data_IF_295901294908
#
_entry.id   IF_295901294908
#
_cell.length_a   1.000
_cell.length_b   1.000
_cell.length_c   1.000
_cell.angle_alpha   90.00
_cell.angle_beta   90.00
_cell.angle_gamma   90.00
#
_symmetry.space_group_name_H-M   'P 1'
#
loop_
_entity.id
_entity.type
_entity.pdbx_description
1 polymer ?
#
# COMPACT_ATOMS: atom_id res chain seq x y z
N UNK A 1 -24.38 -11.98 -10.99
CA UNK A 1 -24.10 -13.25 -10.10
C UNK A 1 -23.50 -13.14 -9.17
N UNK A 2 -23.38 -12.30 -8.13
CA UNK A 2 -22.50 -12.37 -6.65
C UNK A 2 -22.19 -13.70 -6.03
N UNK A 3 -21.55 -14.32 -6.13
CA UNK A 3 -20.69 -15.27 -5.41
C UNK A 3 -20.20 -15.26 -4.35
N UNK A 4 -21.41 -15.75 -2.86
CA UNK A 4 -20.96 -15.18 -1.71
C UNK A 4 -20.15 -16.55 -1.13
N UNK A 5 -18.92 -16.92 -1.01
CA UNK A 5 -18.78 -17.87 -0.12
C UNK A 5 -18.57 -17.83 1.19
N UNK A 6 -19.37 -18.34 1.66
CA UNK A 6 -19.63 -18.16 3.88
C UNK A 6 -18.03 -18.46 4.10
N UNK A 7 -17.84 -17.36 5.42
CA UNK A 7 -16.54 -17.20 5.90
C UNK A 7 -16.01 -18.00 5.85
N UNK A 8 -17.16 -19.57 6.97
CA UNK A 8 -16.17 -20.83 7.38
C UNK A 8 -15.08 -21.74 6.00
N UNK A 9 -15.43 -21.41 5.03
CA UNK A 9 -14.87 -22.54 3.80
C UNK A 9 -13.38 -21.41 3.61
N UNK A 10 -13.57 -20.04 3.78
CA UNK A 10 -12.36 -19.48 3.74
C UNK A 10 -10.96 -19.69 4.04
N UNK A 11 -11.08 -20.60 5.77
CA UNK A 11 -10.30 -20.57 5.95
C UNK A 11 -9.50 -21.98 5.79
N UNK A 12 -10.27 -23.35 5.40
CA UNK A 12 -10.17 -24.17 4.70
C UNK A 12 -9.12 -24.20 3.14
N UNK A 13 -9.81 -23.20 2.22
CA UNK A 13 -9.52 -22.93 1.45
C UNK A 13 -8.20 -22.62 0.87
N UNK A 14 -8.10 -20.91 2.42
CA UNK A 14 -6.26 -20.93 2.23
C UNK A 14 -5.58 -21.78 2.64
N UNK A 15 -5.81 -22.38 3.85
CA UNK A 15 -5.15 -23.54 3.72
C UNK A 15 -4.36 -25.02 3.12
N UNK A 16 -5.45 -24.52 2.01
CA UNK A 16 -5.24 -26.03 0.90
C UNK A 16 -4.87 -24.88 0.04
N UNK A 17 -4.10 -24.01 -0.48
CA UNK A 17 -3.74 -22.74 -1.07
C UNK A 17 -2.20 -22.72 -0.70
N UNK A 18 -2.17 -22.80 0.82
CA UNK A 18 -0.49 -23.17 0.84
C UNK A 18 -0.37 -24.13 1.24
N UNK A 19 -0.76 -25.65 1.13
CA UNK A 19 -0.23 -26.88 1.41
C UNK A 19 0.84 -26.86 0.17
N UNK A 20 1.44 -27.49 0.99
CA UNK A 20 3.11 -27.90 0.42
C UNK A 20 2.99 -29.38 0.00
N UNK A 21 3.34 -29.69 -1.55
CA UNK A 21 3.22 -30.89 -1.37
C UNK A 21 4.69 -32.21 -1.09
N UNK A 22 4.86 -33.01 -1.20
CA UNK A 22 6.19 -34.03 -0.87
C UNK A 22 7.55 -33.08 -0.56
N UNK A 23 7.82 -32.28 -1.44
CA UNK A 23 9.31 -32.22 -1.88
C UNK A 23 9.28 -30.61 -1.50
N UNK A 24 8.25 -30.19 -0.12
CA UNK A 24 7.89 -28.58 0.14
C UNK A 24 7.78 -27.62 -1.07
N UNK A 25 7.12 -28.17 -2.10
CA UNK A 25 6.83 -26.94 -3.42
C UNK A 25 5.23 -27.10 -2.84
N UNK A 26 5.21 -25.34 -2.99
CA UNK A 26 3.59 -25.50 -3.15
C UNK A 26 3.18 -26.25 -4.32
N UNK A 27 1.78 -26.78 -3.71
CA UNK A 27 0.64 -27.45 -4.54
C UNK A 27 0.23 -26.34 -5.73
N UNK A 28 -0.42 -25.04 -5.22
CA UNK A 28 -1.12 -23.96 -5.89
C UNK A 28 0.11 -22.89 -6.37
N UNK A 29 0.55 -23.74 -7.86
CA UNK A 29 1.43 -22.95 -8.59
C UNK A 29 0.38 -22.51 -10.14
N UNK A 30 -0.04 -21.78 -10.46
CA UNK A 30 -0.94 -21.69 -11.78
C UNK A 30 0.37 -20.81 -12.45
N UNK A 31 0.47 -20.91 -13.42
CA UNK A 31 0.81 -19.83 -14.85
C UNK A 31 0.40 -18.38 -14.11
N UNK A 32 1.54 -17.66 -14.44
CA UNK A 32 1.47 -15.95 -14.01
C UNK A 32 1.20 -15.68 -15.25
N UNK A 33 -0.10 -14.47 -14.96
CA UNK A 33 -0.70 -13.74 -15.39
C UNK A 33 0.60 -12.54 -15.93
N UNK A 34 0.74 -11.82 -17.58
CA UNK A 34 1.54 -11.31 -18.05
C UNK A 34 1.17 -10.32 -18.54
N UNK A 35 -0.71 -9.48 -18.70
CA UNK A 35 -1.18 -8.78 -19.40
C UNK A 35 -1.55 -7.68 -17.92
N UNK A 36 -1.86 -7.74 -16.52
CA UNK A 36 -2.15 -6.74 -15.84
C UNK A 36 -2.26 -5.83 -15.93
N UNK A 37 -3.05 -4.55 -16.10
CA UNK A 37 -2.74 -3.67 -16.16
C UNK A 37 -2.83 -2.75 -14.59
N UNK A 38 -3.95 -3.37 -13.58
CA UNK A 38 -4.19 -3.45 -12.70
C UNK A 38 -4.56 -4.49 -11.68
N UNK A 39 -4.04 -4.35 -10.12
CA UNK A 39 -3.60 -5.10 -9.56
C UNK A 39 -4.40 -5.03 -8.06
N UNK A 40 -5.44 -5.43 -7.22
CA UNK A 40 -5.43 -5.73 -5.82
C UNK A 40 -5.00 -6.63 -5.12
N UNK A 41 -4.07 -6.55 -4.14
CA UNK A 41 -3.47 -7.41 -3.28
C UNK A 41 -4.22 -7.06 -1.96
N UNK A 42 -4.77 -7.95 -1.66
CA UNK A 42 -5.61 -7.86 0.00
C UNK A 42 -4.67 -9.29 0.70
N UNK A 43 -4.84 -8.96 1.98
CA UNK A 43 -4.44 -9.96 2.70
C UNK A 43 -5.15 -11.45 2.31
N UNK A 44 -5.25 -12.53 2.07
CA UNK A 44 -5.76 -14.12 1.80
C UNK A 44 -4.71 -14.90 2.40
N UNK A 45 -4.14 -15.77 1.38
CA UNK A 45 -3.45 -17.10 1.76
C UNK A 45 -2.00 -16.66 1.04
N UNK A 46 -0.74 -17.17 1.88
CA UNK A 46 0.31 -16.78 1.55
C UNK A 46 0.80 -17.27 -0.25
N UNK A 47 0.49 -17.94 -0.36
CA UNK A 47 0.67 -18.66 -1.68
C UNK A 47 0.39 -17.76 -2.75
N UNK A 48 -1.23 -17.85 -2.73
CA UNK A 48 -2.42 -16.74 -3.31
C UNK A 48 -1.31 -15.21 -3.81
N UNK A 49 -0.97 -14.56 -2.69
CA UNK A 49 -0.20 -13.40 -2.50
C UNK A 49 1.02 -13.40 -3.21
N UNK A 50 1.68 -14.99 -2.90
CA UNK A 50 3.23 -14.77 -3.73
C UNK A 50 2.91 -14.88 -5.22
N UNK A 51 1.83 -15.61 -5.93
CA UNK A 51 1.62 -15.80 -7.43
C UNK A 51 0.99 -14.49 -7.64
N UNK A 52 0.20 -14.01 -6.81
CA UNK A 52 -0.22 -12.05 -7.65
C UNK A 52 0.60 -11.18 -7.32
N UNK A 53 1.86 -11.45 -6.67
CA UNK A 53 3.19 -10.58 -6.70
C UNK A 53 3.91 -11.39 -7.74
N UNK A 54 3.77 -12.12 -8.31
CA UNK A 54 4.74 -12.64 -9.18
C UNK A 54 4.12 -12.54 -10.53
N UNK A 55 2.82 -12.53 -11.00
CA UNK A 55 1.71 -12.19 -11.89
C UNK A 55 2.05 -10.31 -12.43
N UNK A 56 2.31 -10.03 -10.85
CA UNK A 56 2.23 -8.03 -11.05
C UNK A 56 3.31 -7.80 -11.66
N UNK A 57 4.62 -8.64 -11.17
CA UNK A 57 5.89 -8.24 -11.54
C UNK A 57 6.42 -8.75 -12.81
N UNK A 58 5.96 -9.37 -13.95
CA UNK A 58 5.93 -9.65 -15.58
C UNK A 58 4.77 -9.47 -16.21
N UNK A 59 3.93 -8.45 -15.36
CA UNK A 59 2.98 -8.17 -15.68
C UNK A 59 3.35 -6.51 -16.27
N UNK A 60 2.65 -5.66 -17.22
CA UNK A 60 2.48 -4.13 -17.05
C UNK A 60 1.58 -3.26 -16.54
N UNK A 61 1.85 -3.80 -14.47
CA UNK A 61 1.10 -2.69 -14.37
C UNK A 61 0.97 -1.68 -13.71
N UNK A 62 -0.05 -0.45 -13.90
CA UNK A 62 -0.22 0.34 -13.85
C UNK A 62 -0.67 1.10 -12.62
N UNK A 63 -2.00 0.34 -11.92
CA UNK A 63 -2.45 0.58 -10.74
C UNK A 63 -2.27 -0.57 -9.74
N UNK A 64 -1.62 -0.19 -8.51
CA UNK A 64 -1.71 -1.45 -7.37
C UNK A 64 -2.73 -0.73 -6.52
N UNK A 65 -3.88 -1.35 -6.25
CA UNK A 65 -4.33 -1.30 -4.85
C UNK A 65 -3.76 -2.50 -3.37
N UNK A 66 -3.41 -2.12 -2.21
CA UNK A 66 -2.67 -2.71 -1.23
C UNK A 66 -3.92 -2.37 -0.25
N UNK A 67 -4.18 -3.96 0.33
CA UNK A 67 -4.69 -3.90 1.48
C UNK A 67 -6.13 -4.65 1.38
N UNK A 68 -6.93 -4.55 2.67
CA UNK A 68 -8.16 -5.07 2.77
C UNK A 68 -9.36 -4.49 4.03
N UNK A 69 -10.05 -4.60 4.54
CA UNK A 69 -10.68 -4.30 5.16
C UNK A 69 -10.36 -5.08 6.40
N UNK A 70 -10.18 -4.43 7.54
CA UNK A 70 -9.98 -4.39 9.04
C UNK A 70 -10.43 -4.96 9.95
N UNK A 71 -9.75 -6.53 10.30
CA UNK A 71 -10.38 -8.06 10.63
C UNK A 71 -9.74 -8.86 10.35
N UNK A 72 -8.79 -8.74 9.55
CA UNK A 72 -7.93 -10.49 8.62
C UNK A 72 -6.60 -10.25 9.54
N UNK A 73 -6.49 -10.23 10.12
CA UNK A 73 -4.69 -10.22 11.04
C UNK A 73 -3.90 -11.44 10.97
N UNK A 74 -4.25 -12.49 9.31
CA UNK A 74 -3.59 -13.51 9.86
C UNK A 74 -2.21 -13.56 8.47
N UNK A 75 -2.23 -12.61 7.59
CA UNK A 75 -1.37 -13.01 6.31
C UNK A 75 -1.04 -11.51 5.54
N UNK A 76 0.53 -11.05 6.12
CA UNK A 76 1.34 -9.66 5.76
C UNK A 76 1.83 -9.99 3.94
N UNK A 77 1.34 -8.63 3.28
CA UNK A 77 1.52 -8.40 2.19
C UNK A 77 3.30 -8.40 2.12
N UNK A 78 4.10 -8.66 1.52
CA UNK A 78 5.88 -8.65 1.39
C UNK A 78 5.79 -7.83 0.09
N UNK A 79 5.31 -6.45 0.34
CA UNK A 79 5.30 -5.47 -0.76
C UNK A 79 6.68 -5.03 -1.09
N UNK A 80 7.47 -5.23 -0.13
CA UNK A 80 9.15 -5.38 -0.79
C UNK A 80 9.19 -6.37 -1.92
N UNK A 81 8.67 -7.13 -2.08
CA UNK A 81 8.78 -8.05 -3.36
C UNK A 81 8.44 -7.66 -4.37
N UNK A 82 7.63 -6.53 -4.87
CA UNK A 82 7.06 -5.87 -5.93
C UNK A 82 7.96 -4.81 -6.40
N UNK A 83 7.99 -5.07 -7.77
CA UNK A 83 9.12 -4.45 -8.39
C UNK A 83 8.06 -3.91 -10.01
N UNK A 84 7.76 -3.22 -9.72
CA UNK A 84 6.59 -2.58 -10.93
C UNK A 84 7.05 -1.30 -11.85
N UNK A 85 7.96 -1.38 -12.71
CA UNK A 85 8.62 -0.64 -12.94
C UNK A 85 7.15 0.50 -14.35
N UNK A 86 5.98 0.27 -14.38
CA UNK A 86 4.90 0.95 -15.56
C UNK A 86 4.19 1.14 -14.40
N UNK A 87 4.50 1.04 -12.45
CA UNK A 87 3.28 1.38 -11.37
C UNK A 87 2.83 3.00 -12.15
N UNK A 88 1.85 3.58 -12.05
CA UNK A 88 1.86 5.19 -11.87
C UNK A 88 0.97 5.51 -10.81
N UNK A 89 -0.17 4.45 -10.08
CA UNK A 89 -1.11 4.67 -9.07
C UNK A 89 -0.89 3.55 -8.23
N UNK A 90 -0.37 4.41 -6.41
CA UNK A 90 -0.44 3.41 -5.62
C UNK A 90 -2.01 4.16 -4.91
N UNK A 91 -2.70 2.78 -4.50
CA UNK A 91 -3.85 2.93 -3.58
C UNK A 91 -3.25 2.11 -2.17
N UNK A 92 -3.44 2.65 -0.88
CA UNK A 92 -3.03 1.58 0.36
C UNK A 92 -4.25 1.85 0.76
N UNK A 93 -5.16 0.75 1.11
CA UNK A 93 -6.21 0.92 2.16
C UNK A 93 -6.28 0.55 3.11
N UNK A 94 -5.20 0.84 3.85
CA UNK A 94 -4.98 0.33 5.59
C UNK A 94 -4.64 -0.95 6.44
N UNK A 95 -3.96 -0.84 7.27
CA UNK A 95 -4.50 -1.37 8.60
C UNK A 95 -3.10 -2.60 8.29
N UNK A 96 -2.73 -2.71 7.56
CA UNK A 96 -1.65 -4.13 6.50
C UNK A 96 -0.18 -3.36 6.97
N UNK A 97 0.29 -2.41 7.29
CA UNK A 97 1.73 -1.82 6.93
C UNK A 97 2.03 -0.61 7.52
N UNK A 98 3.91 -0.88 8.02
CA UNK A 98 4.19 0.11 8.89
C UNK A 98 4.44 1.39 8.01
N UNK A 99 5.31 2.28 8.39
CA UNK A 99 5.91 3.21 8.08
C UNK A 99 6.67 2.80 6.78
N UNK A 100 7.78 2.04 7.72
CA UNK A 100 8.91 1.43 7.32
C UNK A 100 8.69 0.93 6.20
N UNK A 101 7.68 0.23 5.88
CA UNK A 101 7.57 -1.01 4.74
C UNK A 101 7.15 0.20 3.79
N UNK A 102 6.00 0.85 3.67
CA UNK A 102 5.79 2.23 2.92
C UNK A 102 7.11 2.60 2.39
N UNK A 103 7.50 3.27 3.14
CA UNK A 103 9.08 4.09 2.61
C UNK A 103 10.12 3.17 2.27
N UNK A 104 10.23 2.01 2.38
CA UNK A 104 10.94 1.21 1.44
C UNK A 104 10.23 0.96 0.17
N UNK A 105 9.15 0.34 -0.11
CA UNK A 105 8.74 0.74 -1.22
C UNK A 105 8.70 1.86 -2.03
N UNK A 106 8.71 2.64 -1.54
CA UNK A 106 8.51 4.06 -2.79
C UNK A 106 9.89 4.05 -2.70
N UNK A 107 10.73 3.73 -2.07
CA UNK A 107 12.15 3.95 -2.82
C UNK A 107 12.63 3.28 -3.49
N UNK A 108 12.00 2.34 -3.92
CA UNK A 108 12.27 1.53 -5.06
C UNK A 108 12.61 2.09 -6.36
N UNK A 109 13.86 2.04 -7.05
CA UNK A 109 14.07 2.67 -8.26
C UNK A 109 12.87 2.41 -9.13
N UNK A 110 12.30 0.67 -9.04
CA UNK A 110 11.22 0.31 -9.83
C UNK A 110 10.00 1.22 -9.99
N UNK A 111 9.53 1.76 -8.69
CA UNK A 111 8.68 2.85 -8.76
C UNK A 111 8.78 4.17 -9.32
N UNK A 112 9.65 4.28 -10.00
CA UNK A 112 9.86 5.77 -10.35
C UNK A 112 9.47 6.75 -10.88
N UNK A 113 8.21 5.65 -12.19
CA UNK A 113 7.24 5.85 -13.31
C UNK A 113 5.83 6.53 -11.96
N UNK A 114 5.66 6.46 -10.50
CA UNK A 114 5.05 6.73 -9.74
C UNK A 114 4.42 7.79 -9.75
N UNK A 115 2.98 8.61 -10.44
CA UNK A 115 2.14 9.87 -10.36
C UNK A 115 1.39 10.03 -9.46
N UNK A 116 0.44 9.23 -8.61
CA UNK A 116 -0.06 9.50 -7.71
C UNK A 116 -0.04 8.61 -6.28
N UNK A 117 -0.05 8.89 -5.29
CA UNK A 117 -0.52 7.57 -4.46
C UNK A 117 -1.83 8.54 -3.65
N UNK A 118 -2.28 7.11 -2.91
CA UNK A 118 -3.56 7.51 -2.44
C UNK A 118 -3.69 6.34 -1.36
N UNK A 119 -4.22 6.94 -0.16
CA UNK A 119 -4.25 6.19 1.32
C UNK A 119 -5.99 5.72 1.40
N UNK A 120 -6.65 5.00 1.75
CA UNK A 120 -8.38 5.38 2.27
C UNK A 120 -8.26 6.00 3.87
N UNK A 121 -9.78 6.61 3.35
CA UNK A 121 -10.13 7.42 4.58
C UNK A 121 -10.25 7.29 5.70
N UNK A 122 -9.94 5.77 5.79
CA UNK A 122 -10.16 5.36 7.16
C UNK A 122 -8.75 4.19 7.93
N UNK A 123 -8.19 4.54 6.79
CA UNK A 123 -6.54 4.03 6.65
C UNK A 123 -5.88 4.72 8.45
N UNK A 124 -5.38 3.12 9.11
CA UNK A 124 -4.27 3.52 10.51
C UNK A 124 -3.29 2.82 9.44
N UNK A 125 -2.27 2.95 10.05
CA UNK A 125 -0.85 2.23 9.24
C UNK A 125 -0.22 1.54 10.87
N UNK A 126 -0.01 -0.09 10.40
CA UNK A 126 0.61 -0.70 11.71
C UNK A 126 1.82 0.63 12.61
N UNK A 127 1.43 0.55 14.20
CA UNK A 127 2.40 0.74 14.75
C UNK A 127 3.47 0.11 14.61
N UNK A 128 4.75 0.52 14.71
CA UNK A 128 6.10 -0.27 14.78
C UNK A 128 6.45 -0.81 16.44
N UNK A 129 6.06 -1.66 16.77
CA UNK A 129 6.27 -2.17 18.12
C UNK A 129 7.83 -1.91 19.13
N UNK A 130 7.85 -1.25 20.17
CA UNK A 130 8.57 -0.81 20.85
C UNK A 130 10.04 -0.61 20.25
N UNK A 131 10.73 -0.12 19.58
CA UNK A 131 12.01 1.01 19.96
C UNK A 131 11.93 2.25 20.21
N UNK A 132 12.65 2.78 20.93
CA UNK A 132 12.45 4.91 21.45
C UNK A 132 12.90 5.11 19.72
N UNK A 133 12.08 4.62 18.52
CA UNK A 133 12.26 5.87 17.24
C UNK A 133 11.06 6.72 17.15
N UNK A 134 11.00 7.94 17.61
CA UNK A 134 10.15 9.15 17.03
C UNK A 134 10.02 9.11 15.51
N UNK A 135 10.42 8.21 14.84
CA UNK A 135 10.24 8.15 13.46
C UNK A 135 8.77 7.85 12.71
N UNK A 136 7.40 8.36 13.56
CA UNK A 136 6.14 8.47 13.36
C UNK A 136 6.10 8.94 10.94
N UNK A 137 7.58 9.73 10.75
CA UNK A 137 7.22 9.85 9.17
C UNK A 137 7.78 9.17 8.60
N UNK A 138 7.76 9.13 7.32
CA UNK A 138 8.06 8.70 5.63
C UNK A 138 9.34 8.87 6.01
N UNK A 139 10.33 8.11 4.97
CA UNK A 139 11.27 8.03 5.00
C UNK A 139 12.29 7.70 3.88
N UNK A 140 12.42 8.91 3.14
CA UNK A 140 12.64 8.40 1.65
C UNK A 140 14.16 9.16 1.57
N UNK A 141 15.18 8.01 0.82
CA UNK A 141 16.90 8.16 0.88
C UNK A 141 17.30 10.03 0.42
N UNK A 142 17.81 10.70 1.01
CA UNK A 142 17.93 11.82 0.25
C UNK A 142 18.61 11.28 -1.64
N UNK A 143 17.78 12.06 -2.56
CA UNK A 143 18.69 11.70 -3.93
C UNK A 143 17.21 11.02 -4.50
N UNK A 144 16.92 9.94 -3.69
CA UNK A 144 15.53 9.10 -3.62
C UNK A 144 14.11 10.00 -4.15
N UNK A 145 14.05 10.62 -4.84
CA UNK A 145 12.93 11.12 -4.81
C UNK A 145 11.35 10.45 -5.58
N UNK A 146 10.30 11.28 -5.53
CA UNK A 146 9.12 10.48 -6.56
C UNK A 146 9.11 11.58 -7.49
N UNK A 147 9.50 11.90 -8.46
CA UNK A 147 9.75 13.19 -9.36
C UNK A 147 8.49 13.47 -10.29
N UNK A 148 7.65 12.00 -10.63
CA UNK A 148 6.83 12.30 -11.26
C UNK A 148 5.64 12.12 -10.55
N UNK A 149 5.31 11.81 -9.17
CA UNK A 149 4.14 12.33 -7.94
C UNK A 149 3.74 13.52 -8.59
N UNK A 150 1.99 13.94 -8.62
CA UNK A 150 2.03 15.02 -9.11
C UNK A 150 0.55 14.97 -7.89
N UNK A 151 -0.01 14.23 -7.49
CA UNK A 151 -1.01 13.94 -6.59
C UNK A 151 -0.97 12.83 -5.36
N UNK A 152 -1.13 13.54 -4.33
CA UNK A 152 -1.54 12.51 -3.30
C UNK A 152 -2.70 12.98 -2.17
N UNK A 153 -3.31 11.91 -2.10
CA UNK A 153 -4.85 11.55 -1.37
C UNK A 153 -4.67 11.16 0.18
N UNK A 154 -5.21 11.39 1.27
CA UNK A 154 -5.08 10.87 2.42
C UNK A 154 -5.69 11.84 3.50
N UNK A 155 -5.85 10.71 4.66
CA UNK A 155 -6.43 12.07 5.77
C UNK A 155 -5.42 12.37 6.22
N UNK A 156 -6.05 13.30 7.00
CA UNK A 156 -4.90 14.47 8.02
C UNK A 156 -4.01 13.72 8.96
N UNK A 157 -4.35 12.44 9.70
CA UNK A 157 -3.20 12.09 10.31
C UNK A 157 -2.19 11.38 9.37
N UNK A 158 -2.46 11.16 8.44
CA UNK A 158 -1.30 10.41 7.39
C UNK A 158 -0.53 11.51 6.46
N UNK A 159 -1.43 12.59 6.15
CA UNK A 159 -1.00 13.70 5.60
C UNK A 159 0.50 14.44 6.67
N UNK A 160 0.10 14.71 7.84
CA UNK A 160 1.29 14.99 8.66
C UNK A 160 2.32 13.77 8.77
N UNK A 161 2.14 13.08 8.96
CA UNK A 161 3.83 11.84 8.57
C UNK A 161 3.89 11.84 7.32
N UNK A 162 3.54 12.48 6.14
CA UNK A 162 4.32 12.99 5.24
C UNK A 162 4.89 14.22 4.59
N UNK A 163 3.81 14.80 5.09
CA UNK A 163 4.49 16.40 4.32
C UNK A 163 5.93 16.76 4.68
N UNK A 164 6.64 16.45 5.95
CA UNK A 164 7.81 16.44 5.91
C UNK A 164 8.80 16.11 4.12
N UNK A 165 8.56 14.62 3.90
CA UNK A 165 9.12 14.23 2.96
C UNK A 165 8.55 14.82 1.45
N UNK A 166 7.37 15.33 1.60
CA UNK A 166 6.49 15.49 0.36
C UNK A 166 7.32 16.79 -0.59
N UNK A 167 7.83 17.94 0.13
CA UNK A 167 8.55 18.98 -0.16
C UNK A 167 9.80 18.66 -0.84
N UNK A 168 10.47 17.69 -0.29
CA UNK A 168 12.09 17.19 -0.83
C UNK A 168 11.79 16.15 -1.61
N UNK A 169 10.94 15.15 -1.64
CA UNK A 169 10.67 13.85 -2.69
C UNK A 169 9.83 14.10 -3.85
N UNK A 170 9.14 14.73 -3.29
CA UNK A 170 8.16 15.56 -4.64
C UNK A 170 8.04 16.49 -5.44
N UNK A 171 9.16 16.96 -6.15
CA UNK A 171 9.13 18.28 -6.71
C UNK A 171 8.28 18.68 -7.08
N UNK A 172 7.23 17.95 -8.25
CA UNK A 172 6.10 18.24 -8.90
C UNK A 172 5.46 18.03 -8.14
N UNK A 173 5.24 17.99 -6.83
CA UNK A 173 3.03 17.66 -6.28
C UNK A 173 2.45 19.17 -6.97
N UNK A 174 1.33 18.56 -7.25
CA UNK A 174 0.51 19.40 -7.74
C UNK A 174 -0.93 19.82 -7.17
N UNK A 175 -1.16 18.21 -6.29
CA UNK A 175 -2.42 18.45 -5.71
C UNK A 175 -1.80 17.53 -4.25
N UNK A 176 -2.87 18.13 -3.35
CA UNK A 176 -2.97 17.14 -2.20
C UNK A 176 -4.62 17.11 -1.66
N UNK A 177 -4.79 15.99 -1.84
CA UNK A 177 -6.09 15.41 -1.22
C UNK A 177 -6.52 15.34 0.12
N UNK A 178 -7.24 15.57 0.81
CA UNK A 178 -7.52 15.25 2.45
C UNK A 178 -8.98 14.58 1.82
N UNK A 179 -8.81 13.42 3.00
CA UNK A 179 -9.75 12.54 2.88
C UNK A 179 -10.30 12.16 4.14
N UNK A 180 -11.68 12.72 4.15
CA UNK A 180 -12.24 13.02 5.35
C UNK A 180 -13.08 11.56 6.01
N UNK A 181 -12.73 11.24 6.77
CA UNK A 181 -12.96 9.60 7.18
C UNK A 181 -14.72 10.32 7.68
N UNK A 182 -15.50 9.20 7.12
CA UNK A 182 -17.43 9.89 7.09
C UNK A 182 -17.93 10.19 8.59
N UNK A 183 -17.12 10.12 9.51
CA UNK A 183 -17.48 10.55 11.28
C UNK A 183 -16.71 11.96 11.21
N UNK A 184 -17.68 13.13 11.22
CA UNK A 184 -17.63 13.92 12.03
C UNK A 184 -16.43 14.99 12.74
N UNK A 185 -15.34 14.60 12.18
CA UNK A 185 -13.65 15.29 12.44
C UNK A 185 -14.53 17.11 12.32
N UNK A 186 -14.88 17.57 13.72
CA UNK A 186 -13.98 19.17 13.66
C UNK A 186 -12.96 18.97 13.17
N UNK A 187 -12.69 20.27 12.30
CA UNK A 187 -11.58 20.83 11.22
C UNK A 187 -10.76 21.42 12.81
N UNK A 188 -9.71 20.04 13.10
CA UNK A 188 -8.62 20.79 14.24
C UNK A 188 -7.49 20.62 13.83
N UNK A 189 -6.95 21.40 14.90
CA UNK A 189 -5.39 21.75 14.46
C UNK A 189 -4.49 20.94 13.15
N UNK A 190 -4.65 19.96 13.19
CA UNK A 190 -3.97 18.81 12.38
C UNK A 190 -4.59 18.74 10.88
N UNK A 191 -5.79 19.45 10.44
CA UNK A 191 -6.15 20.35 9.40
C UNK A 191 -5.89 21.30 9.16
N UNK A 192 -5.48 21.98 10.31
CA UNK A 192 -4.76 23.91 9.57
C UNK A 192 -3.15 23.27 9.50
N UNK A 193 -2.58 22.89 10.19
CA UNK A 193 -1.68 22.47 9.96
C UNK A 193 -1.10 22.11 8.51
N UNK A 194 -2.13 21.03 7.82
CA UNK A 194 -2.11 20.78 6.50
C UNK A 194 -2.51 22.03 5.59
N UNK A 195 -3.38 22.18 5.81
CA UNK A 195 -3.42 23.59 4.74
C UNK A 195 -2.49 24.89 5.05
N UNK A 196 -1.94 24.79 6.14
CA UNK A 196 -0.68 25.82 6.48
C UNK A 196 0.18 25.28 5.46
N UNK A 197 0.85 24.22 5.10
CA UNK A 197 1.37 23.94 4.12
C UNK A 197 1.02 24.44 2.57
N UNK A 198 0.00 23.71 2.15
CA UNK A 198 -0.14 24.22 1.25
C UNK A 198 -0.64 25.37 0.54
N UNK A 199 -0.34 26.39 1.54
CA UNK A 199 -0.60 27.66 1.13
C UNK A 199 1.01 28.42 0.97
N UNK A 200 2.25 27.96 1.64
CA UNK A 200 2.96 28.40 1.17
C UNK A 200 3.14 28.03 -0.55
#
# INVERSE_FOLDING_TARGET
>A
MSFKIPYHYLSDMQQWLDTKGPNSRPLFRPPAFTTLTKVHIAPFSNALIDWFIHSANVSPTKRLSLGGILGQHHCAIPIHHLHLPHLRHLTILGGLFTMSEISSFLSNAAHSSLESISFSSVSQLLSEMDTQSEETSLCLPPNKGLPNVTTVAANSGLLLCFLPVLEEACPNLEHVDVLLAGWKEELGEECWEVLSWISR
#
